data_IF_205731677008
#
_entry.id   IF_205731677008
#
_cell.length_a   1.000
_cell.length_b   1.000
_cell.length_c   1.000
_cell.angle_alpha   90.00
_cell.angle_beta   90.00
_cell.angle_gamma   90.00
#
_symmetry.space_group_name_H-M   'P 1'
#
loop_
_entity.id
_entity.type
_entity.pdbx_description
1 polymer ?
#
# COMPACT_ATOMS: atom_id res chain seq x y z
N UNK A 1 -10.41 -6.85 8.94
CA UNK A 1 -11.33 -6.98 10.16
C UNK A 1 -11.43 -5.69 10.59
N UNK A 2 -12.67 -5.02 10.40
CA UNK A 2 -12.59 -3.67 11.26
C UNK A 2 -13.60 -3.52 12.23
N UNK A 3 -12.88 -3.18 13.80
CA UNK A 3 -13.62 -2.64 14.68
C UNK A 3 -14.04 -1.72 14.79
N UNK A 4 -14.65 -1.30 16.22
CA UNK A 4 -14.69 0.41 16.24
C UNK A 4 -13.63 1.52 16.28
N UNK A 5 -12.32 1.30 16.80
CA UNK A 5 -11.35 2.00 16.82
C UNK A 5 -9.82 1.39 16.36
N UNK A 6 -10.20 0.13 15.64
CA UNK A 6 -8.88 -0.84 15.23
C UNK A 6 -9.00 -0.89 13.76
N UNK A 7 -8.25 -1.29 12.90
CA UNK A 7 -8.22 -1.79 11.65
C UNK A 7 -7.39 -2.92 11.60
N UNK A 8 -7.48 -4.41 11.29
CA UNK A 8 -6.62 -5.25 11.44
C UNK A 8 -6.68 -6.07 9.85
N UNK A 9 -5.49 -5.85 9.44
CA UNK A 9 -4.99 -6.57 7.71
C UNK A 9 -4.08 -7.49 8.26
N UNK A 10 -4.91 -9.31 7.45
CA UNK A 10 -4.31 -10.25 7.74
C UNK A 10 -3.75 -10.94 6.38
N UNK A 11 -2.48 -11.59 6.23
CA UNK A 11 -2.42 -12.46 4.97
C UNK A 11 -1.88 -13.52 5.39
N UNK A 12 -2.18 -14.58 4.10
CA UNK A 12 -1.32 -15.88 4.27
C UNK A 12 -0.06 -15.99 3.55
N UNK A 13 0.95 -15.99 3.81
CA UNK A 13 2.28 -15.88 3.70
C UNK A 13 2.41 -17.58 2.70
N UNK A 14 2.86 -17.76 1.92
CA UNK A 14 2.89 -19.27 1.12
C UNK A 14 5.00 -19.46 0.57
N UNK A 15 5.28 -20.57 1.30
CA UNK A 15 6.82 -20.55 0.87
C UNK A 15 7.36 -21.53 0.04
N UNK A 16 7.61 -21.64 -1.14
CA UNK A 16 8.35 -22.10 -2.17
C UNK A 16 8.51 -23.70 -1.58
N UNK A 17 9.20 -23.43 -0.70
CA UNK A 17 10.61 -24.69 -0.10
C UNK A 17 10.26 -24.21 1.66
N UNK A 18 10.73 -25.44 1.91
CA UNK A 18 10.63 -25.49 3.31
C UNK A 18 11.98 -24.13 4.05
N UNK A 19 12.61 -24.44 3.27
CA UNK A 19 13.87 -24.06 3.53
C UNK A 19 14.41 -22.18 3.19
N UNK A 20 12.63 -22.12 1.89
CA UNK A 20 12.76 -20.95 1.65
C UNK A 20 12.03 -20.09 2.74
N UNK A 21 11.76 -18.85 2.46
CA UNK A 21 11.50 -17.22 3.12
C UNK A 21 10.23 -17.23 2.39
N UNK A 22 9.38 -16.77 3.00
CA UNK A 22 8.50 -16.65 3.02
C UNK A 22 7.80 -15.14 2.23
N UNK A 23 7.49 -14.93 1.24
CA UNK A 23 7.19 -13.84 0.68
C UNK A 23 6.43 -12.96 1.26
N UNK A 24 6.77 -11.58 1.35
CA UNK A 24 5.89 -10.49 2.50
C UNK A 24 4.41 -9.99 1.65
N UNK A 25 3.89 -10.25 2.70
CA UNK A 25 2.60 -9.37 2.15
C UNK A 25 1.72 -8.01 2.86
N UNK A 26 2.37 -8.11 3.94
CA UNK A 26 1.83 -6.81 4.67
C UNK A 26 3.14 -5.54 4.46
N UNK A 27 2.86 -4.66 3.73
CA UNK A 27 3.52 -3.67 4.41
C UNK A 27 3.29 -2.06 5.13
N UNK A 28 4.33 -1.36 5.91
CA UNK A 28 3.68 -0.24 6.64
C UNK A 28 3.83 0.79 5.58
N UNK A 29 3.10 2.01 5.29
CA UNK A 29 2.79 3.33 4.61
C UNK A 29 3.06 4.06 5.50
N UNK A 30 2.60 4.54 6.52
CA UNK A 30 3.16 5.60 7.62
C UNK A 30 2.47 4.71 8.86
N UNK A 31 2.52 5.61 9.84
CA UNK A 31 2.06 4.90 11.77
C UNK A 31 0.52 4.74 11.65
N UNK A 32 -0.24 5.13 10.93
CA UNK A 32 -1.81 4.86 10.73
C UNK A 32 -2.05 4.12 9.34
N UNK A 33 -0.98 4.06 8.54
CA UNK A 33 -1.93 3.28 7.68
C UNK A 33 -0.72 1.96 7.00
N UNK A 34 -1.67 1.02 6.56
CA UNK A 34 -0.45 -0.05 5.65
C UNK A 34 -1.43 -1.07 5.04
N UNK A 35 -0.62 -1.68 4.09
CA UNK A 35 -1.20 -2.13 2.76
C UNK A 35 -0.54 -3.40 2.94
N UNK A 36 -1.59 -4.37 2.60
CA UNK A 36 -1.46 -5.87 2.34
C UNK A 36 -1.44 -5.81 0.63
N UNK A 37 -0.81 -6.98 -0.26
CA UNK A 37 -0.03 -6.60 -1.61
C UNK A 37 -1.05 -8.28 -2.00
N UNK A 38 -1.56 -8.61 -3.00
CA UNK A 38 -1.96 -9.63 -3.68
C UNK A 38 -1.12 -9.39 -5.15
N UNK A 39 -0.74 -10.37 -5.87
CA UNK A 39 -0.56 -10.40 -7.09
C UNK A 39 1.10 -10.55 -7.82
N UNK A 40 1.38 -9.77 -8.94
CA UNK A 40 2.23 -9.04 -8.91
C UNK A 40 2.93 -8.04 -7.56
N UNK A 41 4.60 -9.08 -7.58
CA UNK A 41 5.24 -8.00 -6.29
C UNK A 41 5.62 -6.80 -6.54
N UNK A 42 6.45 -7.11 -7.68
CA UNK A 42 6.69 -5.89 -8.64
C UNK A 42 5.86 -4.39 -8.75
N UNK A 43 4.56 -4.55 -8.88
CA UNK A 43 3.69 -3.15 -8.78
C UNK A 43 3.43 -2.88 -7.85
N UNK A 44 3.36 -3.70 -6.27
CA UNK A 44 3.05 -3.90 -4.91
C UNK A 44 4.10 -3.10 -4.62
N UNK A 45 5.15 -3.21 -5.18
CA UNK A 45 6.34 -2.36 -4.58
C UNK A 45 6.34 -0.65 -5.19
N UNK A 46 6.00 -0.85 -6.53
CA UNK A 46 5.78 0.74 -7.31
C UNK A 46 4.53 1.47 -6.61
N UNK A 47 3.59 0.70 -6.14
CA UNK A 47 2.77 1.35 -5.67
C UNK A 47 2.83 1.65 -3.99
N UNK A 48 3.74 1.12 -3.09
CA UNK A 48 4.15 1.25 -1.71
C UNK A 48 4.78 2.02 -1.86
N UNK A 49 5.95 2.29 -2.41
CA UNK A 49 6.40 3.43 -2.41
C UNK A 49 6.17 4.86 -3.43
N UNK A 50 5.48 4.32 -4.09
CA UNK A 50 4.73 5.86 -4.28
C UNK A 50 3.60 6.80 -2.69
N UNK A 51 3.64 5.57 -2.45
CA UNK A 51 2.49 5.51 -0.85
C UNK A 51 2.98 6.49 -0.12
N UNK A 52 4.27 5.57 0.14
CA UNK A 52 5.55 6.34 1.01
C UNK A 52 5.74 7.63 0.58
N UNK A 53 5.68 7.98 -0.54
CA UNK A 53 6.38 9.37 -0.39
C UNK A 53 5.17 10.40 -0.44
N UNK A 54 3.77 10.27 -0.60
CA UNK A 54 2.42 10.59 -0.67
C UNK A 54 2.73 11.33 1.01
N UNK A 55 2.95 9.97 2.04
CA UNK A 55 2.62 10.32 2.91
C UNK A 55 3.72 11.16 3.66
N UNK A 56 5.06 10.60 3.50
CA UNK A 56 6.01 11.49 3.68
C UNK A 56 5.85 13.07 3.57
N UNK A 57 5.48 13.10 1.85
CA UNK A 57 5.42 14.57 1.89
C UNK A 57 4.09 15.59 2.09
N UNK A 58 3.27 14.30 2.34
CA UNK A 58 1.75 14.99 3.53
C UNK A 58 2.40 15.75 5.28
N UNK A 59 2.81 14.83 5.83
CA UNK A 59 3.98 15.09 6.67
C UNK A 59 5.23 16.18 7.21
N UNK A 60 5.84 16.23 5.90
CA UNK A 60 6.71 17.69 5.54
C UNK A 60 5.99 18.88 5.20
N UNK A 61 4.89 19.06 4.51
CA UNK A 61 4.33 20.29 4.09
C UNK A 61 3.50 20.48 4.82
N UNK A 62 2.60 19.65 5.38
CA UNK A 62 1.50 19.97 6.39
C UNK A 62 1.57 19.82 7.88
N UNK A 63 3.22 18.94 8.14
CA UNK A 63 2.97 18.82 9.55
C UNK A 63 1.53 17.40 10.08
N UNK A 64 0.90 17.01 9.25
CA UNK A 64 0.12 15.80 9.28
C UNK A 64 -0.32 15.03 8.73
N UNK A 65 -0.24 13.73 8.93
CA UNK A 65 -0.90 12.52 8.72
C UNK A 65 -1.74 12.73 7.66
N UNK A 66 -1.42 12.08 6.21
CA UNK A 66 -1.95 11.50 5.24
C UNK A 66 -2.83 10.31 5.44
N UNK A 67 -4.09 11.70 5.09
CA UNK A 67 -5.97 10.46 5.47
C UNK A 67 -6.05 9.11 4.50
N UNK A 68 -6.14 7.82 4.74
CA UNK A 68 -6.31 7.09 3.79
C UNK A 68 -7.23 7.26 2.65
N UNK A 69 -8.23 8.11 2.70
CA UNK A 69 -8.68 8.45 1.37
C UNK A 69 -7.90 9.16 0.49
N UNK A 70 -7.24 10.48 0.94
CA UNK A 70 -5.77 10.70 0.46
C UNK A 70 -5.33 9.76 -0.60
N UNK A 71 -4.69 9.15 0.46
CA UNK A 71 -3.42 7.80 -0.50
C UNK A 71 -4.46 7.31 -1.56
N UNK A 72 -5.73 6.51 -1.37
CA UNK A 72 -6.19 6.08 -2.08
C UNK A 72 -6.42 6.99 -3.61
N UNK A 73 -7.09 8.09 -3.38
CA UNK A 73 -7.21 9.04 -4.36
C UNK A 73 -5.96 8.96 -5.21
N UNK A 74 -4.73 9.31 -4.43
CA UNK A 74 -3.32 9.41 -5.15
C UNK A 74 -3.16 7.66 -5.88
N UNK A 75 -3.68 6.93 -5.55
CA UNK A 75 -3.02 5.80 -6.43
C UNK A 75 -4.32 5.45 -6.99
N UNK A 76 -5.40 5.73 -6.93
CA UNK A 76 -6.63 5.68 -8.11
C UNK A 76 -5.90 6.34 -8.98
N UNK A 77 -5.74 7.38 -8.68
CA UNK A 77 -5.79 8.58 -10.38
C UNK A 77 -4.29 8.58 -10.91
N UNK A 78 -3.11 7.87 -10.15
CA UNK A 78 -1.95 6.98 -10.79
C UNK A 78 -2.19 5.92 -11.62
N UNK A 79 -3.10 4.75 -10.92
CA UNK A 79 -3.04 3.81 -11.55
C UNK A 79 -4.51 3.60 -12.61
N UNK A 80 -4.90 5.40 -13.14
CA UNK A 80 -5.67 4.52 -13.97
C UNK A 80 -5.50 5.60 -15.21
N UNK A 81 -4.10 6.15 -15.22
CA UNK A 81 -3.38 6.72 -16.38
C UNK A 81 -3.30 5.55 -17.63
N UNK A 82 -2.83 4.50 -16.84
CA UNK A 82 -2.86 3.55 -17.81
C UNK A 82 -3.89 2.84 -18.53
N UNK A 83 -5.15 2.80 -18.53
CA UNK A 83 -6.45 2.76 -18.99
C UNK A 83 -6.29 3.57 -20.07
N UNK A 84 -5.81 4.91 -20.16
CA UNK A 84 -5.91 5.59 -21.26
C UNK A 84 -5.08 5.43 -23.03
N UNK A 85 -4.34 4.24 -22.98
CA UNK A 85 -3.76 3.89 -23.64
C UNK A 85 -5.04 2.62 -24.78
N UNK A 86 -5.44 3.35 -26.16
CA UNK A 86 -6.39 2.84 -26.10
C UNK A 86 -7.91 3.34 -26.75
N UNK A 87 -7.95 4.47 -25.72
CA UNK A 87 -8.92 5.55 -26.23
C UNK A 87 -8.36 7.14 -27.38
#
# INVERSE_FOLDING_TARGET
MQGADSVVIAALKRSPSQLAATHEKIFPVSSCAGIAVSGLVSDGQQVISMLRNVAINASFVYDSEASVSKLCGVAVKKLQVWQKFGR
#
